data_IF_769911913817
#
_entry.id   IF_769911913817
#
_cell.length_a   1.000
_cell.length_b   1.000
_cell.length_c   1.000
_cell.angle_alpha   90.00
_cell.angle_beta   90.00
_cell.angle_gamma   90.00
#
_symmetry.space_group_name_H-M   'P 1'
#
loop_
_entity.id
_entity.type
_entity.pdbx_description
1 polymer ?
#
# COMPACT_ATOMS: atom_id res chain seq x y z
N UNK A 1 17.36 32.02 -3.61
CA UNK A 1 18.86 31.24 -3.55
C UNK A 1 19.01 30.16 -2.38
N UNK A 2 18.61 29.01 -2.38
CA UNK A 2 19.44 28.16 -1.16
C UNK A 2 20.60 27.64 -1.43
N UNK A 3 20.70 27.24 -0.33
CA UNK A 3 22.35 27.00 -0.28
C UNK A 3 22.45 25.86 -0.85
N UNK A 4 23.42 25.74 -2.12
CA UNK A 4 23.43 23.96 -2.57
C UNK A 4 25.11 23.66 -2.22
N UNK A 5 24.83 22.28 -1.57
CA UNK A 5 26.10 21.37 -0.97
C UNK A 5 26.76 20.81 -1.68
N UNK A 6 28.08 20.48 -2.48
CA UNK A 6 28.81 19.78 -2.33
C UNK A 6 29.64 18.77 -1.84
N UNK A 7 29.17 17.16 -1.59
CA UNK A 7 30.18 16.60 -0.70
C UNK A 7 31.20 15.81 -1.37
N UNK A 8 32.45 15.61 -1.17
CA UNK A 8 33.59 14.52 -1.68
C UNK A 8 33.48 13.29 -0.86
N UNK A 9 32.88 12.25 -1.71
CA UNK A 9 33.40 10.99 -0.76
C UNK A 9 34.51 10.76 -1.30
N UNK A 10 35.99 10.25 -0.43
CA UNK A 10 36.90 10.04 -0.80
C UNK A 10 37.48 8.74 -0.29
N UNK A 11 37.75 7.69 -0.99
CA UNK A 11 37.56 6.24 -0.76
C UNK A 11 39.53 5.81 -1.27
N UNK A 12 40.14 5.75 -0.12
CA UNK A 12 41.79 4.58 -0.97
C UNK A 12 41.60 3.10 -0.61
N UNK A 13 42.55 2.92 -1.44
CA UNK A 13 42.87 1.26 -1.53
C UNK A 13 44.08 0.87 -2.15
N UNK A 14 44.96 -0.12 -1.13
CA UNK A 14 46.23 -1.25 -2.19
C UNK A 14 45.31 -1.92 -2.95
N UNK A 15 44.66 -2.58 -2.73
CA UNK A 15 43.93 -3.97 -3.20
C UNK A 15 42.77 -3.76 -4.23
N UNK A 16 42.75 -4.13 -5.43
CA UNK A 16 41.75 -3.50 -6.54
C UNK A 16 40.43 -4.63 -6.12
N UNK A 17 39.32 -3.93 -6.50
CA UNK A 17 37.76 -4.42 -5.22
C UNK A 17 37.22 -4.58 -6.86
N UNK A 18 36.88 -5.97 -7.57
CA UNK A 18 35.46 -5.86 -8.79
C UNK A 18 33.86 -5.22 -8.34
N UNK A 19 33.81 -4.85 -7.26
CA UNK A 19 32.22 -4.09 -6.90
C UNK A 19 32.39 -2.36 -6.25
N UNK A 20 33.93 -1.99 -6.30
CA UNK A 20 34.41 -0.80 -6.06
C UNK A 20 33.36 0.61 -6.26
N UNK A 21 32.67 0.09 -7.73
CA UNK A 21 31.86 1.27 -8.33
C UNK A 21 30.67 1.05 -7.42
N UNK A 22 30.00 -0.08 -7.28
CA UNK A 22 29.37 -0.29 -6.74
C UNK A 22 29.19 0.19 -5.41
N UNK A 23 29.91 0.16 -4.33
CA UNK A 23 30.64 0.57 -3.01
C UNK A 23 30.33 2.04 -2.89
N UNK A 24 30.88 2.70 -4.01
CA UNK A 24 31.38 4.28 -4.12
C UNK A 24 29.87 4.64 -4.02
N UNK A 25 28.96 4.34 -4.91
CA UNK A 25 27.74 4.88 -5.20
C UNK A 25 26.76 4.68 -4.27
N UNK A 26 27.20 3.59 -3.42
CA UNK A 26 26.12 3.25 -2.21
C UNK A 26 26.49 4.55 -1.10
N UNK A 27 27.55 4.19 -0.78
CA UNK A 27 28.26 5.70 -0.10
C UNK A 27 27.49 6.94 -0.36
N UNK A 28 27.06 7.13 -1.67
CA UNK A 28 27.03 8.39 -2.16
C UNK A 28 25.46 8.37 -1.74
N UNK A 29 24.79 7.53 -1.84
CA UNK A 29 23.43 7.39 -1.47
C UNK A 29 23.25 7.70 -0.44
N UNK A 30 24.13 7.12 0.46
CA UNK A 30 23.88 7.25 1.87
C UNK A 30 24.50 8.64 2.19
N UNK A 31 25.44 9.17 1.83
CA UNK A 31 25.25 10.66 2.20
C UNK A 31 24.39 11.37 1.90
N UNK A 32 23.54 11.15 0.74
CA UNK A 32 22.71 12.17 0.15
C UNK A 32 21.71 11.77 0.91
N UNK A 33 21.36 10.91 1.67
CA UNK A 33 20.09 10.53 2.28
C UNK A 33 20.36 10.95 3.95
N UNK A 34 21.54 10.53 4.04
CA UNK A 34 21.87 11.49 5.75
C UNK A 34 21.33 13.36 5.72
N UNK A 35 21.84 13.87 4.59
CA UNK A 35 21.72 14.95 4.38
C UNK A 35 20.46 15.61 4.53
N UNK A 36 19.49 14.37 4.04
CA UNK A 36 18.09 15.00 4.37
C UNK A 36 17.53 14.77 5.39
N UNK A 37 17.61 13.44 6.29
CA UNK A 37 17.52 13.10 7.48
C UNK A 37 18.02 14.56 8.65
N UNK A 38 18.85 15.64 8.36
CA UNK A 38 19.47 16.22 8.90
C UNK A 38 18.70 17.72 8.95
N UNK A 39 17.60 17.56 8.01
CA UNK A 39 16.51 18.42 7.79
C UNK A 39 16.57 19.44 6.70
N UNK A 40 17.51 18.94 5.86
CA UNK A 40 18.08 19.98 4.90
C UNK A 40 16.61 19.38 3.34
N UNK A 41 16.09 20.19 2.68
CA UNK A 41 14.79 19.80 1.90
C UNK A 41 15.54 19.23 0.22
N UNK A 42 16.51 19.87 0.09
CA UNK A 42 17.12 19.49 -1.37
C UNK A 42 18.61 17.96 -1.25
N UNK A 43 18.61 17.41 -2.45
CA UNK A 43 19.93 16.84 -2.09
C UNK A 43 20.93 17.45 -2.28
N UNK A 44 22.36 17.10 -2.14
CA UNK A 44 23.84 17.29 -2.31
C UNK A 44 23.95 16.64 -3.48
N UNK A 45 25.17 17.56 -4.35
CA UNK A 45 25.70 16.61 -5.30
C UNK A 45 27.24 15.70 -4.42
N UNK A 46 26.98 14.41 -4.93
CA UNK A 46 28.01 13.62 -3.88
C UNK A 46 29.33 13.33 -5.26
N UNK A 47 30.43 13.51 -5.20
CA UNK A 47 31.33 13.40 -6.07
C UNK A 47 32.38 12.15 -4.95
N UNK A 48 32.05 10.33 -6.21
CA UNK A 48 33.05 9.50 -5.42
C UNK A 48 34.04 9.77 -6.04
N UNK A 49 35.11 9.55 -5.51
CA UNK A 49 36.45 9.48 -5.74
C UNK A 49 37.36 8.71 -4.93
N UNK A 50 38.13 7.59 -6.21
CA UNK A 50 38.81 6.77 -5.36
C UNK A 50 40.61 6.77 -5.80
N UNK A 51 41.54 6.83 -4.95
CA UNK A 51 43.01 6.82 -4.39
C UNK A 51 43.50 5.35 -4.85
N UNK A 52 43.55 4.73 -5.92
CA UNK A 52 44.11 3.66 -5.67
C UNK A 52 45.54 3.66 -6.12
N UNK A 53 46.05 2.43 -5.46
CA UNK A 53 48.05 2.40 -5.42
C UNK A 53 48.30 1.54 -4.99
N UNK A 54 47.37 0.21 -5.71
CA UNK A 54 47.64 -1.24 -5.35
C UNK A 54 49.20 -1.71 -6.77
N UNK A 55 49.36 -2.84 -6.75
CA UNK A 55 50.47 -3.42 -7.11
C UNK A 55 50.10 -3.54 -8.93
N UNK A 56 49.10 -4.02 -9.14
CA UNK A 56 48.53 -4.16 -10.18
C UNK A 56 47.59 -3.00 -11.01
N UNK A 57 48.30 -2.67 -11.94
CA UNK A 57 48.01 -1.29 -12.81
C UNK A 57 47.79 -1.29 -13.70
N UNK A 58 46.63 -0.61 -14.84
CA UNK A 58 46.17 0.26 -14.23
C UNK A 58 45.19 -0.81 -13.59
N UNK A 59 44.51 0.35 -13.00
CA UNK A 59 43.14 -0.18 -11.95
C UNK A 59 42.22 -1.52 -12.46
N UNK A 60 42.18 -2.39 -12.64
CA UNK A 60 41.41 -3.82 -13.63
C UNK A 60 39.87 -3.52 -13.79
N UNK A 61 39.22 -3.18 -12.68
CA UNK A 61 37.96 -3.20 -12.61
C UNK A 61 36.77 -1.70 -13.02
N UNK A 62 35.78 -2.24 -13.40
CA UNK A 62 34.92 -1.20 -13.54
C UNK A 62 34.47 0.09 -12.86
N UNK A 63 34.61 1.27 -13.82
CA UNK A 63 34.74 2.45 -12.82
C UNK A 63 32.91 2.79 -12.63
N UNK A 64 31.90 2.82 -13.34
CA UNK A 64 30.99 3.04 -13.49
C UNK A 64 30.33 2.17 -12.60
N UNK A 65 29.30 1.85 -11.63
CA UNK A 65 28.69 0.98 -11.14
C UNK A 65 27.44 0.23 -11.88
N UNK A 66 26.94 0.65 -12.73
CA UNK A 66 25.81 -0.25 -13.45
C UNK A 66 27.01 -1.06 -14.30
N UNK A 67 28.06 -1.00 -14.56
CA UNK A 67 28.51 -2.34 -15.55
C UNK A 67 29.75 -3.16 -14.29
N UNK A 68 28.83 -2.73 -13.19
CA UNK A 68 29.17 -4.05 -11.73
C UNK A 68 28.06 -5.32 -12.00
N UNK A 69 26.69 -4.57 -12.70
CA UNK A 69 25.83 -5.88 -12.67
C UNK A 69 25.73 -6.32 -13.99
N UNK A 70 25.09 -7.83 -14.07
CA UNK A 70 24.70 -8.43 -15.36
C UNK A 70 23.97 -7.78 -16.30
N UNK A 71 24.26 -7.77 -17.81
CA UNK A 71 23.91 -7.25 -19.03
C UNK A 71 24.04 -5.10 -18.63
N UNK A 72 25.47 -4.83 -18.47
CA UNK A 72 25.83 -3.68 -18.24
C UNK A 72 24.55 -2.73 -18.98
N UNK A 73 24.92 -2.78 -20.56
CA UNK A 73 24.35 -1.33 -21.13
C UNK A 73 22.64 -1.37 -21.04
N UNK A 74 21.63 -2.21 -20.35
CA UNK A 74 20.52 -2.44 -19.84
C UNK A 74 20.83 -1.74 -18.52
N UNK A 75 21.23 -2.34 -17.54
CA UNK A 75 21.19 -1.31 -16.15
C UNK A 75 21.50 -0.23 -16.69
N UNK A 76 22.45 0.37 -17.17
CA UNK A 76 22.79 1.61 -18.01
C UNK A 76 21.88 2.59 -18.34
N UNK A 77 21.19 2.43 -19.35
CA UNK A 77 19.89 2.67 -19.69
C UNK A 77 18.84 2.31 -18.82
N UNK A 78 18.54 1.32 -17.79
CA UNK A 78 17.58 1.67 -16.50
C UNK A 78 18.04 2.55 -15.64
N UNK A 79 18.91 3.02 -14.96
CA UNK A 79 19.44 3.51 -13.94
C UNK A 79 19.58 5.26 -14.18
N UNK A 80 19.77 5.44 -15.59
CA UNK A 80 19.98 6.67 -16.13
C UNK A 80 19.00 7.67 -16.64
N UNK A 81 17.62 6.66 -17.30
CA UNK A 81 16.68 7.11 -17.88
C UNK A 81 15.87 7.53 -16.91
N UNK A 82 14.55 8.51 -17.12
CA UNK A 82 13.31 8.33 -16.34
C UNK A 82 13.05 7.03 -16.20
N UNK A 83 12.20 6.89 -14.74
CA UNK A 83 11.49 5.95 -14.51
C UNK A 83 10.24 5.79 -15.47
N UNK A 84 9.61 4.64 -15.86
CA UNK A 84 8.73 4.44 -16.22
C UNK A 84 7.51 4.50 -15.08
N UNK A 85 7.36 5.79 -15.93
CA UNK A 85 5.37 6.01 -14.86
C UNK A 85 4.65 5.49 -16.16
N UNK A 86 3.62 4.59 -15.13
CA UNK A 86 2.28 4.55 -15.99
C UNK A 86 1.54 5.11 -15.65
N UNK A 87 0.96 6.26 -15.78
CA UNK A 87 0.09 7.30 -15.07
C UNK A 87 -1.44 7.12 -15.85
N UNK A 88 -2.26 6.14 -15.38
CA UNK A 88 -3.52 5.62 -15.49
C UNK A 88 -4.53 7.05 -15.44
N UNK A 89 -4.33 8.35 -14.72
CA UNK A 89 -5.04 9.30 -14.86
C UNK A 89 -5.49 9.60 -15.91
N UNK A 90 -4.26 9.60 -16.94
CA UNK A 90 -4.67 10.59 -18.22
C UNK A 90 -4.61 9.40 -19.46
N UNK A 91 -4.24 8.32 -19.11
CA UNK A 91 -4.90 7.35 -20.28
C UNK A 91 -6.27 6.82 -20.29
N UNK A 92 -6.92 7.13 -21.54
CA UNK A 92 -8.78 7.25 -21.99
C UNK A 92 -8.74 5.60 -21.64
N UNK A 93 -10.19 5.41 -20.64
CA UNK A 93 -11.29 4.13 -20.39
C UNK A 93 -10.96 3.21 -21.85
N UNK A 94 -10.90 3.72 -22.83
CA UNK A 94 -11.29 2.92 -24.30
C UNK A 94 -9.72 2.25 -24.44
N UNK A 95 -8.86 2.98 -23.81
CA UNK A 95 -6.99 2.17 -24.40
C UNK A 95 -6.78 1.29 -23.45
N UNK A 96 -7.83 1.63 -21.79
CA UNK A 96 -7.01 0.82 -20.73
C UNK A 96 -7.62 -0.65 -21.75
N UNK A 97 -8.70 -0.69 -21.93
CA UNK A 97 -9.79 -1.88 -22.36
C UNK A 97 -8.73 -2.93 -23.13
N UNK A 98 -7.67 -2.40 -24.12
CA UNK A 98 -6.86 -2.97 -24.90
C UNK A 98 -6.02 -3.64 -24.08
N UNK A 99 -5.63 -3.12 -22.88
CA UNK A 99 -4.51 -3.71 -22.51
C UNK A 99 -4.79 -4.90 -21.94
N UNK A 100 -5.50 -5.96 -22.16
CA UNK A 100 -5.74 -7.30 -21.53
C UNK A 100 -6.18 -7.43 -20.33
N UNK A 101 -4.95 -8.42 -19.40
CA UNK A 101 -5.45 -9.10 -18.55
C UNK A 101 -5.01 -8.03 -17.68
N UNK A 102 -4.53 -6.67 -17.19
CA UNK A 102 -4.44 -5.78 -16.25
C UNK A 102 -5.57 -4.85 -16.34
N UNK A 103 -6.58 -4.66 -17.88
CA UNK A 103 -7.10 -3.38 -17.97
C UNK A 103 -8.01 -3.81 -16.34
N UNK A 104 -8.74 -4.68 -16.04
CA UNK A 104 -9.89 -4.25 -14.98
C UNK A 104 -9.15 -3.61 -13.81
N UNK A 105 -7.65 -4.20 -13.63
CA UNK A 105 -7.15 -3.71 -12.23
C UNK A 105 -6.48 -1.84 -12.46
N UNK A 106 -6.25 -1.97 -13.69
CA UNK A 106 -6.31 -0.12 -14.25
C UNK A 106 -7.39 0.92 -14.22
N UNK A 107 -8.64 0.10 -14.88
CA UNK A 107 -9.59 0.87 -14.66
C UNK A 107 -10.08 0.94 -13.35
N UNK A 108 -10.13 -0.25 -12.64
CA UNK A 108 -10.48 -0.16 -11.02
C UNK A 108 -9.67 0.97 -10.41
N UNK A 109 -8.22 0.86 -10.52
CA UNK A 109 -7.86 1.63 -9.58
C UNK A 109 -8.10 3.54 -10.20
N UNK A 110 -8.16 3.32 -11.85
CA UNK A 110 -8.52 4.59 -12.07
C UNK A 110 -9.44 5.04 -11.40
N UNK A 111 -10.83 4.35 -11.27
CA UNK A 111 -12.31 4.63 -11.04
C UNK A 111 -12.65 4.06 -9.53
N UNK A 112 -11.58 4.22 -8.71
CA UNK A 112 -11.96 3.40 -7.31
C UNK A 112 -12.95 4.07 -6.78
N UNK A 113 -13.37 5.25 -6.55
CA UNK A 113 -14.17 6.16 -6.22
C UNK A 113 -15.53 5.93 -6.93
N UNK A 114 -15.33 5.73 -8.23
CA UNK A 114 -16.90 5.21 -8.81
C UNK A 114 -18.06 6.05 -8.84
N UNK A 115 -17.85 7.26 -9.22
CA UNK A 115 -19.31 8.18 -8.74
C UNK A 115 -19.38 9.05 -10.03
N UNK A 116 -19.01 9.11 -10.52
CA UNK A 116 -19.87 10.00 -12.17
C UNK A 116 -18.98 8.31 -13.21
N UNK A 117 -20.11 8.43 -14.13
CA UNK A 117 -19.88 7.58 -15.61
C UNK A 117 -19.98 6.03 -14.93
N UNK A 118 -20.16 5.68 -14.29
CA UNK A 118 -20.38 4.08 -13.51
C UNK A 118 -20.63 2.82 -14.21
N UNK A 119 -21.95 3.76 -15.18
CA UNK A 119 -22.33 2.65 -16.03
C UNK A 119 -21.40 2.14 -17.10
N UNK A 120 -20.57 3.55 -17.54
CA UNK A 120 -19.62 3.67 -18.89
C UNK A 120 -18.41 2.74 -18.16
N UNK A 121 -17.86 2.62 -17.16
CA UNK A 121 -16.62 1.73 -16.62
C UNK A 121 -17.61 0.40 -16.56
N UNK A 122 -18.66 0.18 -16.00
CA UNK A 122 -19.20 -0.85 -15.95
C UNK A 122 -19.34 -1.86 -16.95
N UNK A 123 -20.08 -1.04 -17.87
CA UNK A 123 -19.83 -1.41 -19.28
C UNK A 123 -18.45 -1.76 -19.88
N UNK A 124 -17.25 -1.00 -19.94
CA UNK A 124 -16.08 -1.78 -19.88
C UNK A 124 -15.55 -3.15 -19.03
N UNK A 125 -15.84 -3.04 -17.56
CA UNK A 125 -15.63 -4.12 -16.85
C UNK A 125 -15.88 -5.68 -17.60
N UNK A 126 -17.73 -5.18 -18.11
CA UNK A 126 -18.17 -6.65 -18.53
C UNK A 126 -17.34 -6.53 -20.25
N UNK A 127 -16.91 -5.84 -20.73
CA UNK A 127 -16.10 -6.02 -22.03
C UNK A 127 -14.80 -6.91 -21.60
N UNK A 128 -14.18 -6.25 -20.68
CA UNK A 128 -12.90 -6.82 -20.52
C UNK A 128 -13.33 -8.41 -19.79
N UNK A 129 -13.89 -8.21 -19.16
CA UNK A 129 -14.38 -9.83 -18.53
C UNK A 129 -14.90 -10.99 -19.69
N UNK A 130 -15.67 -10.95 -21.05
CA UNK A 130 -15.64 -11.13 -22.15
C UNK A 130 -14.81 -11.35 -22.90
N UNK A 131 -13.65 -10.37 -22.76
CA UNK A 131 -12.60 -11.02 -23.97
C UNK A 131 -11.81 -12.12 -23.30
N UNK A 132 -11.75 -12.70 -24.40
CA UNK A 132 -10.92 -14.00 -24.33
C UNK A 132 -9.47 -13.91 -23.76
N UNK A 133 -8.77 -12.98 -23.46
CA UNK A 133 -7.52 -13.05 -22.38
C UNK A 133 -7.71 -13.32 -20.99
N UNK A 134 -8.68 -13.86 -21.11
CA UNK A 134 -8.68 -13.92 -19.60
C UNK A 134 -8.75 -15.49 -18.99
N UNK A 135 -8.31 -16.13 -18.50
CA UNK A 135 -8.67 -17.69 -17.94
C UNK A 135 -9.65 -17.47 -16.69
N UNK A 136 -10.13 -18.88 -16.18
CA UNK A 136 -10.58 -18.99 -15.00
C UNK A 136 -10.52 -18.13 -13.54
N UNK A 137 -8.84 -18.52 -13.57
CA UNK A 137 -7.88 -18.12 -12.68
C UNK A 137 -7.93 -16.31 -12.60
N UNK A 138 -7.58 -15.96 -13.87
CA UNK A 138 -7.80 -14.60 -13.94
C UNK A 138 -8.84 -13.52 -13.35
N UNK A 139 -10.13 -14.09 -14.09
CA UNK A 139 -11.16 -13.69 -13.88
C UNK A 139 -11.47 -13.63 -12.13
N UNK A 140 -11.27 -14.75 -11.54
CA UNK A 140 -11.23 -14.80 -9.85
C UNK A 140 -10.12 -13.59 -9.34
N UNK A 141 -9.36 -13.69 -9.52
CA UNK A 141 -7.93 -12.39 -9.65
C UNK A 141 -8.77 -11.27 -9.40
N UNK A 142 -9.05 -11.07 -10.79
CA UNK A 142 -9.45 -9.38 -11.46
C UNK A 142 -10.82 -9.20 -10.26
N UNK A 143 -11.96 -10.42 -10.24
CA UNK A 143 -12.93 -10.26 -9.49
C UNK A 143 -12.48 -9.72 -7.81
N UNK A 144 -11.96 -10.65 -7.07
CA UNK A 144 -11.12 -10.32 -6.35
C UNK A 144 -10.70 -8.72 -5.76
N UNK A 145 -9.75 -8.55 -7.00
CA UNK A 145 -8.82 -7.55 -6.91
C UNK A 145 -10.26 -6.49 -6.68
N UNK A 146 -11.17 -6.36 -7.86
CA UNK A 146 -12.50 -5.02 -7.75
C UNK A 146 -13.20 -5.34 -6.29
N UNK A 147 -13.41 -5.69 -6.44
CA UNK A 147 -14.50 -6.05 -4.60
C UNK A 147 -13.99 -5.72 -3.79
N UNK A 148 -12.35 -5.79 -3.27
CA UNK A 148 -11.45 -5.39 -2.50
C UNK A 148 -11.55 -3.90 -2.96
N UNK A 149 -10.87 -2.88 -3.75
CA UNK A 149 -10.78 -1.59 -4.20
C UNK A 149 -11.79 -0.96 -4.11
N UNK A 150 -12.81 -1.22 -5.23
CA UNK A 150 -14.05 -0.51 -5.55
C UNK A 150 -14.50 0.10 -4.75
N UNK A 151 -14.80 1.49 -3.92
CA UNK A 151 -15.42 1.93 -3.28
C UNK A 151 -16.76 2.62 -3.63
N UNK A 152 -17.54 2.22 -3.94
CA UNK A 152 -19.04 2.61 -4.78
C UNK A 152 -20.08 2.81 -4.02
N UNK A 153 -21.11 3.95 -3.97
CA UNK A 153 -22.28 3.71 -3.79
C UNK A 153 -22.94 3.12 -4.77
N UNK A 154 -22.91 2.60 -6.06
CA UNK A 154 -23.07 2.25 -7.15
C UNK A 154 -22.50 0.24 -6.79
N UNK A 155 -22.14 0.10 -6.01
CA UNK A 155 -21.63 -1.72 -6.09
C UNK A 155 -22.57 -2.51 -6.39
N UNK A 156 -23.77 -2.42 -5.65
CA UNK A 156 -24.79 -3.47 -5.98
C UNK A 156 -25.21 -3.55 -7.52
N UNK A 157 -25.74 -2.27 -7.68
CA UNK A 157 -25.98 -2.52 -9.54
C UNK A 157 -24.86 -3.46 -10.69
N UNK A 158 -23.49 -2.47 -10.04
CA UNK A 158 -22.27 -3.00 -10.92
C UNK A 158 -22.31 -4.65 -10.51
N UNK A 159 -22.38 -5.35 -9.40
CA UNK A 159 -22.26 -6.78 -9.08
C UNK A 159 -23.36 -7.44 -10.00
N UNK A 160 -24.47 -6.56 -9.83
CA UNK A 160 -25.60 -7.33 -10.63
C UNK A 160 -25.32 -7.23 -11.99
N UNK A 161 -25.16 -6.25 -12.93
CA UNK A 161 -24.31 -5.87 -14.36
C UNK A 161 -23.09 -7.08 -14.76
N UNK A 162 -22.11 -7.46 -13.59
CA UNK A 162 -21.70 -8.38 -13.79
C UNK A 162 -22.16 -9.55 -13.95
N UNK A 163 -22.60 -10.00 -13.01
CA UNK A 163 -23.55 -11.53 -12.94
C UNK A 163 -24.04 -11.76 -14.21
N UNK A 164 -24.74 -10.58 -15.11
CA UNK A 164 -26.35 -10.74 -15.87
C UNK A 164 -25.27 -10.99 -17.23
N UNK A 165 -24.25 -9.55 -17.28
CA UNK A 165 -23.73 -9.69 -18.73
C UNK A 165 -22.38 -10.57 -18.46
N UNK A 166 -21.59 -10.99 -17.84
CA UNK A 166 -20.17 -11.34 -18.30
C UNK A 166 -21.01 -13.25 -18.16
N UNK A 167 -21.03 -13.43 -19.25
CA UNK A 167 -21.77 -15.07 -19.92
C UNK A 167 -21.02 -16.20 -19.65
N UNK A 168 -19.40 -15.84 -19.32
CA UNK A 168 -18.78 -16.78 -18.89
C UNK A 168 -17.94 -17.07 -17.53
N UNK A 169 -18.18 -16.33 -17.16
CA UNK A 169 -17.87 -16.07 -15.03
C UNK A 169 -19.08 -15.71 -14.35
N UNK A 170 -20.01 -15.48 -14.92
CA UNK A 170 -21.61 -15.27 -14.04
C UNK A 170 -21.50 -16.27 -12.31
N UNK A 171 -20.80 -17.63 -12.69
CA UNK A 171 -20.78 -18.55 -11.75
C UNK A 171 -19.83 -18.02 -10.29
N UNK A 172 -18.47 -17.64 -11.02
CA UNK A 172 -17.50 -17.51 -10.40
C UNK A 172 -17.49 -16.03 -9.38
N UNK A 173 -18.58 -14.84 -10.40
CA UNK A 173 -19.09 -13.52 -9.80
C UNK A 173 -19.94 -14.03 -8.80
N UNK A 174 -21.22 -14.55 -8.95
CA UNK A 174 -21.80 -15.05 -8.16
C UNK A 174 -21.54 -15.79 -6.58
N UNK A 175 -20.37 -16.92 -6.87
CA UNK A 175 -19.78 -17.06 -5.24
C UNK A 175 -18.84 -16.44 -4.69
N UNK A 176 -17.83 -15.57 -5.45
CA UNK A 176 -16.85 -14.10 -4.64
C UNK A 176 -18.27 -13.72 -4.30
N UNK A 177 -19.16 -13.09 -4.89
CA UNK A 177 -19.87 -12.01 -4.22
C UNK A 177 -20.69 -12.54 -2.86
N UNK A 178 -21.10 -13.94 -3.11
CA UNK A 178 -21.72 -14.72 -1.93
C UNK A 178 -20.92 -14.75 -0.87
N UNK A 179 -19.31 -15.23 -1.26
CA UNK A 179 -18.76 -15.60 -0.15
C UNK A 179 -18.30 -14.63 0.58
N UNK A 180 -17.85 -13.07 -0.02
CA UNK A 180 -17.77 -11.86 0.73
C UNK A 180 -18.73 -11.64 1.46
N UNK A 181 -19.56 -11.55 1.19
CA UNK A 181 -21.18 -11.22 1.82
C UNK A 181 -21.66 -12.07 3.14
N UNK A 182 -20.64 -13.16 3.41
CA UNK A 182 -21.17 -14.10 4.27
C UNK A 182 -20.21 -14.22 5.28
N UNK A 183 -18.67 -13.29 4.64
CA UNK A 183 -17.21 -13.22 5.24
C UNK A 183 -17.65 -11.66 5.80
N UNK A 184 -18.47 -10.77 5.51
CA UNK A 184 -18.71 -9.05 6.14
C UNK A 184 -20.27 -9.71 6.88
N UNK A 185 -20.81 -10.57 7.09
CA UNK A 185 -21.56 -11.21 8.18
C UNK A 185 -20.96 -11.75 8.73
N UNK A 186 -20.11 -12.53 9.07
CA UNK A 186 -19.51 -13.04 10.35
C UNK A 186 -18.56 -12.32 11.25
N UNK A 187 -17.67 -11.16 10.05
CA UNK A 187 -16.86 -10.16 10.72
C UNK A 187 -17.75 -9.21 11.07
N UNK A 188 -19.05 -8.97 11.08
CA UNK A 188 -20.04 -7.94 11.82
C UNK A 188 -20.72 -8.38 12.84
N UNK A 189 -20.98 -9.87 13.32
CA UNK A 189 -21.44 -10.39 13.94
C UNK A 189 -19.98 -10.88 15.25
N UNK A 190 -18.98 -10.67 14.75
CA UNK A 190 -17.97 -11.15 16.14
C UNK A 190 -17.60 -9.41 16.43
N UNK A 191 -17.50 -8.87 15.38
CA UNK A 191 -17.50 -7.60 16.39
C UNK A 191 -18.74 -6.93 16.95
N UNK A 192 -20.10 -7.36 16.65
CA UNK A 192 -21.22 -6.30 17.04
C UNK A 192 -21.36 -7.46 18.44
N UNK A 193 -20.70 -8.88 18.66
CA UNK A 193 -20.70 -9.30 19.50
C UNK A 193 -19.38 -8.98 20.77
N UNK A 194 -18.43 -8.42 20.19
CA UNK A 194 -17.24 -7.89 21.47
C UNK A 194 -17.65 -6.79 21.77
N UNK A 195 -18.23 -5.87 20.95
CA UNK A 195 -18.64 -4.04 21.27
C UNK A 195 -19.70 -4.86 22.26
N UNK A 196 -20.86 -5.33 22.07
CA UNK A 196 -21.90 -6.00 23.33
C UNK A 196 -21.37 -6.36 24.43
N UNK A 197 -20.42 -6.92 24.09
CA UNK A 197 -20.12 -7.55 25.31
C UNK A 197 -19.02 -6.67 26.09
N UNK A 198 -18.30 -6.17 25.57
CA UNK A 198 -17.68 -4.32 26.36
C UNK A 198 -18.80 -3.51 27.03
N UNK A 199 -19.34 -3.00 26.18
CA UNK A 199 -20.46 -2.22 26.32
C UNK A 199 -21.65 -2.56 27.52
N UNK A 200 -22.00 -3.91 27.67
CA UNK A 200 -22.79 -4.50 28.84
C UNK A 200 -21.79 -4.46 29.87
N UNK A 201 -20.52 -4.85 29.40
CA UNK A 201 -19.47 -5.39 31.26
C UNK A 201 -19.90 -3.40 31.46
N UNK A 202 -19.31 -2.51 30.86
CA UNK A 202 -19.33 -1.08 31.34
C UNK A 202 -20.51 -0.47 32.30
N UNK A 203 -22.12 -0.77 30.72
CA UNK A 203 -23.05 -0.58 31.62
C UNK A 203 -23.42 -1.44 32.96
N UNK A 204 -22.88 -2.82 33.34
CA UNK A 204 -22.95 -3.14 34.92
C UNK A 204 -21.88 -3.07 35.74
N UNK A 205 -20.86 -2.64 35.35
CA UNK A 205 -20.00 -2.09 36.35
C UNK A 205 -20.32 -0.44 37.03
N UNK A 206 -20.94 0.07 35.82
CA UNK A 206 -21.48 1.46 36.11
C UNK A 206 -22.92 1.27 36.91
N UNK A 207 -23.52 0.27 36.72
CA UNK A 207 -24.86 -0.07 37.74
C UNK A 207 -24.63 -0.42 38.83
N UNK A 208 -23.53 -1.46 39.75
CA UNK A 208 -22.89 -1.29 40.29
C UNK A 208 -22.36 -0.36 41.12
N UNK A 209 -22.32 0.76 40.45
CA UNK A 209 -21.44 1.64 40.87
C UNK A 209 -22.64 2.62 41.30
N UNK A 210 -23.01 2.48 40.84
CA UNK A 210 -24.74 3.76 41.05
C UNK A 210 -25.40 3.27 42.56
N UNK A 211 -25.75 1.65 42.20
CA UNK A 211 -26.43 0.81 43.62
C UNK A 211 -25.77 1.15 45.23
N UNK A 212 -24.41 1.11 44.43
CA UNK A 212 -23.32 1.21 45.89
C UNK A 212 -23.13 2.65 46.37
N UNK A 213 -23.43 3.64 45.47
CA UNK A 213 -22.91 4.85 46.07
C UNK A 213 -24.64 5.26 46.78
N UNK A 214 -25.62 4.28 46.61
CA UNK A 214 -27.09 4.66 47.38
C UNK A 214 -27.61 3.79 48.49
N UNK A 215 -26.52 2.78 48.51
CA UNK A 215 -25.80 2.18 49.88
C UNK A 215 -25.16 2.83 50.86
N UNK A 216 -24.01 3.54 49.93
CA UNK A 216 -23.52 4.85 51.32
C UNK A 216 -22.22 4.45 50.95
N UNK A 217 -21.86 3.45 50.62
CA UNK A 217 -19.89 2.65 49.99
C UNK A 217 -19.83 4.12 49.80
N UNK A 218 -18.04 3.64 50.32
CA UNK A 218 -17.04 5.12 49.79
C UNK A 218 -17.01 4.58 48.71
N UNK A 219 -16.40 5.95 47.93
CA UNK A 219 -15.81 5.83 46.73
C UNK A 219 -14.24 5.16 46.40
N UNK A 220 -13.75 5.04 47.37
CA UNK A 220 -12.69 3.74 47.17
C UNK A 220 -13.19 2.95 47.49
N UNK A 221 -13.85 2.26 48.18
CA UNK A 221 -14.37 0.71 48.04
C UNK A 221 -15.30 0.47 46.88
N UNK A 222 -16.04 1.31 46.14
CA UNK A 222 -16.62 1.12 44.68
C UNK A 222 -15.73 1.41 43.61
N UNK A 223 -14.70 2.07 43.83
CA UNK A 223 -13.37 1.50 42.81
C UNK A 223 -12.80 0.17 43.14
N UNK A 224 -12.38 0.02 44.26
CA UNK A 224 -11.82 -1.58 44.38
C UNK A 224 -13.10 -2.34 43.59
N UNK A 225 -14.33 -2.64 44.13
CA UNK A 225 -15.52 -3.44 43.47
C UNK A 225 -15.28 -3.57 41.86
N UNK A 226 -15.45 -2.15 41.27
CA UNK A 226 -15.81 -2.13 40.06
C UNK A 226 -14.76 -1.74 38.71
N UNK A 227 -13.35 -1.62 39.58
CA UNK A 227 -12.30 -1.05 38.79
C UNK A 227 -12.09 0.24 37.82
N UNK A 228 -13.73 0.95 38.85
CA UNK A 228 -13.77 2.50 37.65
C UNK A 228 -12.37 3.26 38.92
N UNK A 229 -12.06 4.21 38.22
CA UNK A 229 -11.68 5.28 38.68
C UNK A 229 -12.25 6.20 39.25
N UNK A 230 -11.85 6.96 40.55
CA UNK A 230 -12.59 7.83 41.64
C UNK A 230 -13.47 8.90 40.47
N UNK A 231 -12.73 9.48 39.52
CA UNK A 231 -13.59 10.40 38.44
C UNK A 231 -14.44 9.77 37.86
N UNK A 232 -14.26 8.77 37.21
CA UNK A 232 -15.43 8.30 36.79
C UNK A 232 -16.72 7.73 37.75
N UNK A 233 -16.60 7.28 38.49
CA UNK A 233 -17.69 7.02 39.84
C UNK A 233 -18.42 8.67 40.21
N UNK A 234 -17.35 9.63 40.67
CA UNK A 234 -17.54 11.18 40.76
C UNK A 234 -18.78 11.35 39.50
N UNK A 235 -18.32 11.20 38.46
CA UNK A 235 -18.95 11.88 37.50
C UNK A 235 -20.68 11.07 37.41
N UNK A 236 -20.91 9.60 37.72
CA UNK A 236 -22.20 9.16 37.71
C UNK A 236 -23.13 9.03 38.68
N UNK A 237 -23.03 10.47 39.89
CA UNK A 237 -23.29 11.17 41.04
C UNK A 237 -24.38 12.18 40.62
#
# INVERSE_FOLDING_TARGET
>A
MGDSYIYLLVEHQSTPDKLMGWRLMHYAFMAMNQHLQQGHKTLPLVVPILFYHGETSPYPYEEVWTQCLPHAEVAHALYSSPFPLVDITVVEDTEIVSHRKIAVMELAMKHKKLRNDHQKVTEHFVQILNSHYNDKNDVITILNYLFIIMDSPYYTSIVETLIDQAENHRGAIMNIAQRLKNEGKIEGKIEGRVEGKEEGREETLQQIALKSLQLGFSTDVISEITGLSISEIQALN
#
